data_IF_825289657944
#
_entry.id   IF_825289657944
#
_cell.length_a   1.000
_cell.length_b   1.000
_cell.length_c   1.000
_cell.angle_alpha   90.00
_cell.angle_beta   90.00
_cell.angle_gamma   90.00
#
_symmetry.space_group_name_H-M   'P 1'
#
loop_
_entity.id
_entity.type
_entity.pdbx_description
1 polymer ?
#
# COMPACT_ATOMS: atom_id res chain seq x y z
N UNK A 1 0.42 18.68 -15.55
CA UNK A 1 1.36 19.65 -14.13
C UNK A 1 0.89 19.40 -13.16
N UNK A 2 1.53 20.09 -12.44
CA UNK A 2 1.41 20.33 -10.74
C UNK A 2 0.51 21.58 -11.50
N UNK A 3 0.19 22.99 -11.57
CA UNK A 3 -0.71 23.50 -11.43
C UNK A 3 -2.33 22.71 -11.61
N UNK A 4 -2.52 21.88 -13.09
CA UNK A 4 -3.58 21.32 -13.21
C UNK A 4 -4.38 20.35 -12.17
N UNK A 5 -3.14 19.87 -11.07
CA UNK A 5 -3.33 19.12 -10.42
C UNK A 5 -3.67 19.71 -9.21
N UNK A 6 -3.87 20.99 -9.09
CA UNK A 6 -3.51 22.12 -7.34
C UNK A 6 -4.40 22.83 -7.99
N UNK A 7 -5.09 22.74 -9.48
CA UNK A 7 -6.41 24.25 -8.91
C UNK A 7 -7.67 23.71 -8.74
N UNK A 8 -8.09 22.82 -8.67
CA UNK A 8 -9.25 22.26 -7.99
C UNK A 8 -9.01 22.43 -6.48
N UNK A 9 -8.30 22.61 -5.76
CA UNK A 9 -7.58 22.69 -4.52
C UNK A 9 -8.09 24.20 -4.20
N UNK A 10 -7.44 25.32 -4.86
CA UNK A 10 -7.38 26.51 -5.28
C UNK A 10 -9.29 26.98 -5.31
N UNK A 11 -10.00 26.17 -5.88
CA UNK A 11 -11.21 26.77 -6.47
C UNK A 11 -11.87 26.20 -5.06
N UNK A 12 -11.53 25.49 -4.50
CA UNK A 12 -12.22 24.48 -3.11
C UNK A 12 -12.14 25.83 -1.85
N UNK A 13 -11.00 26.29 -1.88
CA UNK A 13 -10.52 27.27 -0.80
C UNK A 13 -11.11 28.41 -1.17
N UNK A 14 -11.38 29.23 -2.03
CA UNK A 14 -11.69 30.17 -2.74
C UNK A 14 -10.81 31.58 -3.00
N UNK A 15 -9.26 30.44 -3.04
CA UNK A 15 -8.18 30.98 -3.80
C UNK A 15 -7.99 31.88 -4.72
N UNK A 16 -7.07 32.53 -5.26
CA UNK A 16 -6.96 33.14 -6.58
C UNK A 16 -5.78 32.54 -7.16
N UNK A 17 -4.92 32.72 -6.17
CA UNK A 17 -3.44 32.48 -6.84
C UNK A 17 -2.91 31.76 -6.61
N UNK A 18 -1.75 31.18 -7.34
CA UNK A 18 -0.69 29.92 -6.63
C UNK A 18 0.11 30.74 -5.20
N UNK A 19 0.22 32.06 -5.15
CA UNK A 19 0.91 32.48 -4.49
C UNK A 19 0.14 32.48 -3.05
N UNK A 20 -1.15 32.80 -3.30
CA UNK A 20 -1.96 32.54 -2.29
C UNK A 20 -2.24 31.48 -1.41
N UNK A 21 -2.04 30.48 -2.41
CA UNK A 21 -2.15 29.07 -1.87
C UNK A 21 -1.13 28.08 -0.84
N UNK A 22 0.14 29.14 -1.52
CA UNK A 22 1.42 28.91 -1.16
C UNK A 22 1.46 29.79 0.52
N UNK A 23 0.62 30.78 0.60
CA UNK A 23 0.36 31.66 1.83
C UNK A 23 -0.41 30.33 2.82
N UNK A 24 -1.52 30.04 2.23
CA UNK A 24 -2.15 29.44 3.07
C UNK A 24 -1.72 28.08 3.39
N UNK A 25 -0.95 27.60 2.96
CA UNK A 25 0.42 26.03 3.37
C UNK A 25 1.04 26.27 4.01
N UNK A 26 1.91 27.75 4.17
CA UNK A 26 2.49 28.24 5.58
C UNK A 26 2.14 28.84 6.78
N UNK A 27 0.94 29.48 6.47
CA UNK A 27 0.50 30.07 7.51
C UNK A 27 -0.67 30.24 7.89
N UNK A 28 -1.98 29.50 7.21
CA UNK A 28 -3.07 29.10 7.79
C UNK A 28 -2.93 28.29 9.11
N UNK A 29 -4.20 28.37 9.88
CA UNK A 29 -4.51 27.74 11.04
C UNK A 29 -4.46 26.13 10.74
N UNK A 30 -5.26 25.97 9.84
CA UNK A 30 -5.67 24.19 9.00
C UNK A 30 -4.37 23.89 8.30
N UNK A 31 -3.25 24.41 7.85
CA UNK A 31 -2.36 23.99 6.99
C UNK A 31 -1.70 23.11 7.09
N UNK A 32 -1.11 22.35 8.05
CA UNK A 32 -1.78 21.16 8.31
C UNK A 32 -2.29 19.94 7.52
N UNK A 33 -3.66 20.21 7.87
CA UNK A 33 -4.50 19.11 6.81
C UNK A 33 -4.62 19.51 5.19
N UNK A 34 -4.27 20.47 4.89
CA UNK A 34 -3.84 21.36 3.83
C UNK A 34 -2.89 20.46 2.94
N UNK A 35 -1.90 20.47 3.50
CA UNK A 35 -0.64 19.88 3.70
C UNK A 35 -0.48 18.76 3.03
N UNK A 36 -1.46 17.66 4.08
CA UNK A 36 -1.58 16.50 3.17
C UNK A 36 -2.88 16.16 1.98
N UNK A 37 -3.85 16.90 2.18
CA UNK A 37 -4.78 17.34 0.87
C UNK A 37 -3.62 17.30 -0.51
N UNK A 38 -2.74 18.45 -0.31
CA UNK A 38 -1.81 18.56 -1.26
C UNK A 38 -1.27 17.62 -1.57
N UNK A 39 -0.59 16.79 -0.46
CA UNK A 39 -0.15 15.54 -0.43
C UNK A 39 -0.60 14.77 -1.99
N UNK A 40 -2.05 14.28 -1.47
CA UNK A 40 -3.11 13.44 -1.76
C UNK A 40 -3.10 13.75 -3.14
N UNK A 41 -3.11 14.74 -3.75
CA UNK A 41 -3.38 15.62 -4.90
C UNK A 41 -2.02 15.21 -6.05
N UNK A 42 -1.28 15.10 -5.74
CA UNK A 42 0.66 15.12 -5.68
C UNK A 42 0.77 14.20 -6.36
N UNK A 43 0.41 12.72 -5.46
CA UNK A 43 1.06 11.54 -5.42
C UNK A 43 0.35 11.13 -6.57
N UNK A 44 1.12 10.25 -7.10
CA UNK A 44 0.83 9.04 -8.22
C UNK A 44 0.12 8.21 -7.81
N UNK A 45 -1.37 7.60 -7.38
CA UNK A 45 -1.70 6.34 -6.58
C UNK A 45 -2.31 5.42 -7.09
N UNK A 46 -1.70 5.07 -8.69
CA UNK A 46 -1.79 3.77 -9.60
C UNK A 46 -1.52 2.85 -8.76
N UNK A 47 -1.64 1.78 -8.47
CA UNK A 47 -0.94 0.58 -8.09
C UNK A 47 -2.67 -0.50 -8.19
N UNK A 48 -2.10 -1.66 -8.47
CA UNK A 48 -3.38 -2.95 -8.27
C UNK A 48 -2.37 -4.07 -8.24
N UNK A 49 -3.15 -5.10 -7.62
CA UNK A 49 -3.09 -6.05 -7.12
C UNK A 49 -1.96 -7.51 -7.89
N UNK A 50 -0.82 -7.52 -7.65
CA UNK A 50 0.06 -8.70 -8.68
C UNK A 50 0.36 -7.85 -9.43
N UNK A 51 0.79 -6.39 -9.86
CA UNK A 51 1.79 -5.91 -10.22
C UNK A 51 2.93 -6.36 -10.49
N UNK A 52 3.60 -5.83 -11.61
CA UNK A 52 4.57 -6.69 -11.82
C UNK A 52 5.22 -8.09 -11.64
N UNK A 53 3.89 -9.15 -12.54
CA UNK A 53 4.13 -10.44 -12.17
C UNK A 53 5.53 -11.20 -12.20
N UNK A 54 7.05 -10.82 -13.17
CA UNK A 54 8.04 -11.35 -13.06
C UNK A 54 8.62 -11.34 -11.84
N UNK A 55 8.23 -9.92 -11.18
CA UNK A 55 9.29 -9.82 -10.43
C UNK A 55 8.73 -10.46 -8.89
N UNK A 56 7.72 -10.73 -8.88
CA UNK A 56 6.74 -11.76 -7.77
C UNK A 56 7.11 -13.13 -8.05
N UNK A 57 7.08 -13.33 -9.32
CA UNK A 57 7.44 -14.79 -9.16
C UNK A 57 9.02 -15.31 -8.81
N UNK A 58 10.03 -14.36 -9.45
CA UNK A 58 11.40 -14.09 -8.32
C UNK A 58 11.09 -14.29 -7.48
N UNK A 59 10.50 -13.34 -6.33
CA UNK A 59 10.20 -13.08 -4.89
C UNK A 59 10.19 -14.22 -4.36
N UNK A 60 8.89 -14.83 -5.02
CA UNK A 60 8.07 -16.23 -4.40
C UNK A 60 9.13 -17.61 -4.73
N UNK A 61 9.15 -17.73 -5.56
CA UNK A 61 10.34 -18.87 -6.23
C UNK A 61 11.88 -18.93 -5.80
N UNK A 62 12.58 -17.69 -5.98
CA UNK A 62 13.95 -17.37 -5.29
C UNK A 62 14.44 -17.17 -3.96
N UNK A 63 13.57 -15.81 -4.05
CA UNK A 63 14.04 -14.84 -2.41
C UNK A 63 13.48 -15.68 -1.54
N UNK A 64 12.00 -15.83 -1.45
CA UNK A 64 11.66 -16.64 -0.17
C UNK A 64 12.72 -17.94 -0.01
N UNK A 65 12.99 -18.45 -0.42
CA UNK A 65 13.61 -19.59 -0.32
C UNK A 65 15.27 -19.21 0.08
N UNK A 66 16.16 -18.04 -0.25
CA UNK A 66 17.30 -18.31 -0.65
C UNK A 66 17.14 -17.40 1.14
N UNK A 67 16.05 -16.21 1.63
CA UNK A 67 15.98 -16.10 2.69
C UNK A 67 15.77 -17.37 3.75
N UNK A 68 14.79 -18.13 3.18
CA UNK A 68 14.67 -19.38 4.52
C UNK A 68 16.24 -20.28 4.94
N UNK A 69 16.47 -20.21 3.71
CA UNK A 69 18.12 -21.30 3.59
C UNK A 69 19.38 -20.45 4.30
N UNK A 70 19.34 -19.16 3.97
CA UNK A 70 20.39 -18.46 5.18
C UNK A 70 19.86 -18.58 6.41
N UNK A 71 18.30 -17.96 6.99
CA UNK A 71 18.10 -18.12 8.24
C UNK A 71 18.20 -19.18 8.82
N UNK A 72 17.59 -20.46 7.96
CA UNK A 72 18.23 -21.95 8.80
C UNK A 72 19.36 -22.06 9.43
N UNK A 73 20.18 -21.22 8.89
CA UNK A 73 21.75 -21.24 9.09
C UNK A 73 22.28 -20.24 10.25
N UNK A 74 21.31 -19.56 10.89
CA UNK A 74 21.66 -18.51 12.15
C UNK A 74 20.36 -18.88 13.31
N UNK A 75 19.45 -19.70 12.73
CA UNK A 75 17.92 -20.24 13.71
C UNK A 75 17.71 -18.88 14.34
N UNK A 76 17.94 -17.56 12.90
CA UNK A 76 16.44 -16.49 13.11
C UNK A 76 15.43 -17.02 12.62
N UNK A 77 14.50 -16.89 13.09
CA UNK A 77 12.96 -16.92 12.64
C UNK A 77 12.28 -15.54 12.34
N UNK A 78 12.64 -14.39 11.69
CA UNK A 78 12.16 -13.56 11.30
C UNK A 78 12.16 -13.29 9.46
N UNK A 79 11.08 -12.64 9.10
CA UNK A 79 11.09 -12.21 8.10
C UNK A 79 10.60 -10.83 8.17
N UNK A 80 10.96 -9.73 7.67
CA UNK A 80 10.51 -7.98 7.73
C UNK A 80 10.51 -7.80 6.30
N UNK A 81 9.01 -7.30 5.48
CA UNK A 81 9.28 -6.45 4.62
C UNK A 81 8.26 -5.75 4.71
N UNK A 82 9.28 -4.57 3.70
CA UNK A 82 8.98 -2.83 3.65
C UNK A 82 8.54 -2.90 2.27
N UNK A 83 7.33 -2.55 1.77
CA UNK A 83 6.90 -2.02 1.36
C UNK A 83 6.90 -0.14 1.04
N UNK A 84 7.46 0.59 0.00
CA UNK A 84 7.86 1.69 0.24
C UNK A 84 7.20 2.62 -0.84
N UNK A 85 6.31 3.39 -0.52
CA UNK A 85 5.19 4.27 -1.20
C UNK A 85 4.52 3.39 -1.54
N UNK A 86 3.38 2.62 -0.48
CA UNK A 86 2.65 1.18 -0.75
C UNK A 86 1.27 1.80 -1.22
N UNK A 87 0.96 3.46 -1.34
CA UNK A 87 -0.40 4.06 -1.68
C UNK A 87 -1.24 3.09 -1.10
N UNK A 88 -2.33 2.52 -1.91
CA UNK A 88 -3.97 2.13 -1.15
C UNK A 88 -3.53 1.02 -1.44
N UNK A 89 -1.95 0.23 -0.86
CA UNK A 89 -1.80 -0.65 -0.10
C UNK A 89 -2.07 -2.31 -0.79
N UNK A 90 -2.12 -2.51 -2.20
CA UNK A 90 -2.48 -3.39 -2.92
C UNK A 90 -0.89 -4.04 -3.18
N UNK A 91 0.29 -3.87 -2.93
CA UNK A 91 1.85 -4.17 -2.71
C UNK A 91 1.71 -4.69 -1.84
N UNK A 92 1.81 -4.01 -0.57
CA UNK A 92 2.17 -4.95 0.69
C UNK A 92 1.06 -6.15 0.76
N UNK A 93 -0.27 -6.17 0.28
CA UNK A 93 -1.40 -7.18 0.83
C UNK A 93 -0.78 -8.69 -0.36
N UNK A 94 -0.48 -8.53 -1.59
CA UNK A 94 0.36 -9.12 -2.11
C UNK A 94 1.38 -9.91 -1.73
N UNK A 95 2.11 -8.91 -0.95
CA UNK A 95 3.32 -9.79 -0.60
C UNK A 95 2.66 -11.00 0.79
N UNK A 96 1.66 -9.99 1.36
CA UNK A 96 0.98 -10.90 2.35
C UNK A 96 0.80 -12.50 1.74
N UNK A 97 -0.27 -12.01 0.45
CA UNK A 97 -0.75 -13.33 -0.07
C UNK A 97 0.40 -14.48 -0.42
N UNK A 98 1.27 -13.92 -1.02
CA UNK A 98 2.73 -14.84 -1.39
C UNK A 98 3.07 -15.44 -0.49
N UNK A 99 3.46 -15.00 0.55
CA UNK A 99 3.90 -15.07 2.23
C UNK A 99 3.08 -16.61 2.48
N UNK A 100 1.51 -16.01 2.61
CA UNK A 100 0.20 -17.03 3.06
C UNK A 100 0.75 -18.55 2.26
N UNK A 101 0.42 -17.75 1.04
CA UNK A 101 0.78 -19.11 0.06
C UNK A 101 1.78 -19.85 -0.50
N UNK A 102 3.24 -19.51 0.29
CA UNK A 102 4.01 -20.27 0.29
C UNK A 102 4.16 -20.86 1.17
N UNK A 103 3.35 -21.10 2.23
CA UNK A 103 3.62 -22.22 3.65
C UNK A 103 4.96 -22.15 4.41
N UNK A 104 5.75 -21.30 3.95
CA UNK A 104 6.92 -21.29 4.30
C UNK A 104 7.57 -21.07 6.10
N UNK A 105 6.53 -19.97 6.30
CA UNK A 105 7.03 -19.18 7.65
C UNK A 105 5.63 -18.93 8.30
N UNK A 106 5.11 -20.10 9.13
CA UNK A 106 4.21 -20.39 9.66
C UNK A 106 4.66 -20.19 11.05
N UNK A 107 5.10 -21.58 11.56
CA UNK A 107 5.14 -21.96 12.68
C UNK A 107 7.10 -21.10 13.42
N UNK A 108 6.20 -20.49 14.37
CA UNK A 108 7.47 -19.97 15.27
C UNK A 108 8.07 -18.69 14.45
N UNK A 109 8.10 -18.20 13.34
CA UNK A 109 8.30 -16.86 13.00
C UNK A 109 7.53 -16.21 13.03
N UNK A 110 8.55 -15.02 13.29
CA UNK A 110 8.11 -13.41 13.50
C UNK A 110 7.98 -12.88 11.65
N UNK A 111 6.32 -12.57 11.58
CA UNK A 111 6.28 -12.56 9.57
C UNK A 111 5.91 -10.55 9.53
N UNK A 112 5.91 -10.27 9.14
CA UNK A 112 5.95 -8.99 8.90
C UNK A 112 5.92 -8.36 7.65
N UNK A 113 4.94 -7.56 7.14
CA UNK A 113 4.79 -7.07 6.14
C UNK A 113 4.32 -5.54 6.08
N UNK A 114 5.43 -4.38 6.31
CA UNK A 114 4.74 -3.00 6.33
C UNK A 114 4.64 -2.37 5.17
N UNK A 115 3.79 -1.58 4.74
CA UNK A 115 3.28 -0.37 3.49
C UNK A 115 3.67 0.74 4.43
N UNK A 116 4.63 1.74 3.73
CA UNK A 116 5.07 2.96 4.10
C UNK A 116 4.17 3.76 3.19
N UNK A 117 3.38 4.85 3.13
CA UNK A 117 3.59 5.79 2.19
C UNK A 117 2.97 7.41 2.95
N UNK A 118 3.31 8.35 2.23
CA UNK A 118 3.12 9.99 2.70
C UNK A 118 1.77 10.15 2.81
N UNK A 119 1.10 9.07 1.79
CA UNK A 119 -0.61 9.64 1.41
C UNK A 119 -1.71 8.83 2.54
N UNK A 120 -1.94 9.41 3.69
CA UNK A 120 -2.71 9.59 4.40
C UNK A 120 -4.24 8.60 4.22
N UNK A 121 -4.81 9.20 3.18
CA UNK A 121 -5.65 9.00 2.70
C UNK A 121 -5.86 7.59 1.66
N UNK A 122 -4.89 7.32 1.28
CA UNK A 122 -4.69 6.02 0.51
C UNK A 122 -4.57 5.39 1.80
N UNK A 123 -3.28 5.29 3.05
CA UNK A 123 -2.81 4.31 3.79
C UNK A 123 -4.50 4.12 4.64
N UNK A 124 -5.61 4.41 4.48
CA UNK A 124 -6.60 4.50 5.24
C UNK A 124 -7.72 3.78 4.32
N UNK A 125 -7.82 3.72 2.88
CA UNK A 125 -7.83 2.79 2.18
C UNK A 125 -6.99 1.38 2.30
N UNK A 126 -5.45 1.41 2.52
CA UNK A 126 -5.13 0.34 2.59
C UNK A 126 -5.44 -0.46 3.82
N UNK A 127 -6.17 0.25 4.86
CA UNK A 127 -6.40 -0.08 6.39
C UNK A 127 -7.59 -0.83 6.12
N UNK A 128 -8.93 -0.42 5.46
CA UNK A 128 -10.24 -0.87 4.77
C UNK A 128 -9.85 -2.33 4.23
N UNK A 129 -9.31 -1.98 3.61
CA UNK A 129 -8.96 -3.36 2.51
C UNK A 129 -9.91 -3.95 1.59
N UNK A 130 -10.52 -3.21 0.78
CA UNK A 130 -11.75 -3.07 0.52
C UNK A 130 -11.56 -3.08 -1.04
N UNK A 131 -11.33 -3.57 -2.04
CA UNK A 131 -11.22 -3.12 -3.73
C UNK A 131 -12.07 -3.24 -4.69
N UNK A 132 -12.08 -2.72 -5.77
CA UNK A 132 -13.25 -2.53 -6.72
C UNK A 132 -11.81 -2.94 -8.20
N UNK A 133 -12.95 -3.39 -9.49
CA UNK A 133 -12.28 -4.01 -10.16
C UNK A 133 -10.64 -3.26 -10.77
N UNK A 134 -11.00 -1.72 -10.79
CA UNK A 134 -9.66 -1.48 -11.49
C UNK A 134 -8.14 -1.73 -10.03
N UNK A 135 -8.20 -2.25 -8.73
CA UNK A 135 -7.60 -2.94 -8.35
C UNK A 135 -7.01 -4.52 -8.57
N UNK A 136 -8.47 -4.94 -8.55
CA UNK A 136 -8.14 -6.56 -9.08
C UNK A 136 -8.09 -6.96 -10.28
N UNK A 137 -7.99 -6.15 -11.35
CA UNK A 137 -7.58 -6.35 -12.85
C UNK A 137 -7.08 -7.42 -13.28
N UNK A 138 -5.68 -7.58 -12.57
CA UNK A 138 -4.92 -8.58 -12.06
C UNK A 138 -5.07 -9.77 -11.26
N UNK A 139 -5.57 -10.08 -10.86
CA UNK A 139 -6.03 -11.13 -9.62
C UNK A 139 -6.91 -12.34 -10.51
N UNK A 140 -6.47 -13.34 -10.58
CA UNK A 140 -7.15 -14.72 -11.12
C UNK A 140 -8.73 -15.06 -10.84
N UNK A 141 -9.67 -15.98 -11.04
CA UNK A 141 -10.81 -16.44 -10.51
C UNK A 141 -10.08 -17.18 -9.01
N UNK A 142 -9.18 -18.12 -9.14
CA UNK A 142 -8.64 -18.87 -8.46
C UNK A 142 -7.94 -17.95 -6.91
N UNK A 143 -7.36 -16.98 -7.09
CA UNK A 143 -6.72 -16.02 -6.68
C UNK A 143 -7.73 -14.88 -5.87
N UNK A 144 -8.98 -14.59 -6.60
CA UNK A 144 -9.69 -13.68 -5.81
C UNK A 144 -10.86 -14.77 -5.12
N UNK A 145 -10.52 -16.11 -5.09
CA UNK A 145 -11.51 -17.56 -4.36
C UNK A 145 -10.96 -17.15 -2.93
N UNK A 146 -9.40 -17.50 -3.10
CA UNK A 146 -8.54 -17.95 -1.97
C UNK A 146 -7.91 -17.15 -0.76
N UNK A 147 -7.89 -15.69 -1.61
CA UNK A 147 -7.68 -14.03 -0.92
C UNK A 147 -8.79 -13.24 -0.52
N UNK A 148 -10.05 -13.28 -1.20
CA UNK A 148 -10.74 -12.06 -0.95
C UNK A 148 -12.13 -12.87 -0.31
N UNK A 149 -13.00 -12.02 0.05
CA UNK A 149 -14.63 -12.23 0.17
C UNK A 149 -15.19 -10.38 0.05
N UNK A 150 -16.44 -11.08 -0.38
CA UNK A 150 -17.02 -10.04 -1.34
C UNK A 150 -18.02 -9.36 0.07
N UNK A 151 -17.16 -7.78 0.52
CA UNK A 151 -18.26 -6.82 0.90
C UNK A 151 -18.55 -5.64 0.57
N UNK A 152 -20.00 -5.82 0.48
CA UNK A 152 -20.62 -4.37 -0.48
C UNK A 152 -20.59 -5.10 -1.28
N UNK A 153 -20.10 -3.52 -2.67
CA UNK A 153 -19.79 -3.79 -4.09
C UNK A 153 -18.49 -3.87 -4.60
N UNK A 154 -17.38 -4.48 -3.53
CA UNK A 154 -16.40 -4.60 -3.31
C UNK A 154 -16.01 -5.94 -3.18
N UNK A 155 -14.51 -6.00 -2.62
CA UNK A 155 -14.33 -7.65 -2.20
C UNK A 155 -13.34 -7.18 -1.18
N UNK A 156 -13.06 -7.69 0.08
CA UNK A 156 -12.49 -7.43 1.36
C UNK A 156 -10.43 -8.58 0.71
N UNK A 157 -9.66 -8.50 0.98
CA UNK A 157 -8.80 -9.30 1.55
C UNK A 157 -9.08 -9.90 2.98
N UNK A 158 -9.12 -11.38 2.51
CA UNK A 158 -9.34 -12.43 3.74
C UNK A 158 -8.34 -12.17 4.80
N UNK A 159 -8.80 -12.05 6.20
CA UNK A 159 -7.96 -11.87 7.48
C UNK A 159 -6.77 -12.82 7.66
N UNK A 160 -6.85 -13.78 6.98
CA UNK A 160 -5.75 -15.09 6.54
C UNK A 160 -4.31 -14.54 6.23
N UNK A 161 -5.13 -13.49 4.58
CA UNK A 161 -4.02 -12.75 4.29
C UNK A 161 -3.44 -11.94 4.31
N UNK A 162 -3.81 -10.95 5.48
CA UNK A 162 -3.74 -9.66 5.58
C UNK A 162 -3.03 -9.71 6.81
N UNK A 163 -2.87 -10.96 7.48
CA UNK A 163 -2.52 -10.88 8.87
C UNK A 163 -0.76 -10.07 9.68
N UNK A 164 -0.27 -10.72 8.24
CA UNK A 164 1.25 -10.18 8.87
C UNK A 164 1.49 -8.83 8.13
N UNK A 165 0.03 -8.03 7.72
CA UNK A 165 0.67 -6.75 6.80
C UNK A 165 0.08 -5.88 8.20
N UNK A 166 0.94 -4.66 7.69
CA UNK A 166 0.26 -3.19 8.75
C UNK A 166 0.92 -2.17 7.75
N UNK A 167 0.21 -1.02 8.11
CA UNK A 167 0.14 0.28 7.96
C UNK A 167 1.02 1.22 8.46
N UNK A 168 2.15 2.17 7.92
CA UNK A 168 2.56 3.57 8.71
C UNK A 168 2.60 4.71 7.79
N UNK A 169 2.08 5.45 8.29
CA UNK A 169 2.54 6.87 7.20
C UNK A 169 3.93 7.23 7.85
N UNK A 170 4.47 7.75 7.13
CA UNK A 170 5.97 8.51 6.74
C UNK A 170 6.49 8.66 5.60
N UNK A 171 7.88 9.37 5.64
CA UNK A 171 8.27 9.77 4.26
C UNK A 171 9.50 9.18 4.44
N UNK A 172 10.01 9.22 3.26
CA UNK A 172 11.21 8.09 2.79
C UNK A 172 12.04 9.05 2.87
N UNK A 173 12.23 10.32 2.60
CA UNK A 173 13.17 11.42 2.55
C UNK A 173 14.04 11.75 3.97
#
# INVERSE_FOLDING_TARGET
SLRSRLAPRLALLGLLSFEDYYRYLRFAPERSEEQQRMVSHLTNNETYFFREQPQLEVFSAHVLRAIKERKARTGEKRLHALSAGCSTGEEPLTLGMILFDSGQFFWGWDVRVTGLDVDGAALEKARRGVYHQNSLRAVTPPLLERHFVKDGSGLRVKEASRKAVSFRAGNLL
#
